data_IF_039221164788
#
_entry.id   IF_039221164788
#
_cell.length_a   1.000
_cell.length_b   1.000
_cell.length_c   1.000
_cell.angle_alpha   90.00
_cell.angle_beta   90.00
_cell.angle_gamma   90.00
#
_symmetry.space_group_name_H-M   'P 1'
#
loop_
_entity.id
_entity.type
_entity.pdbx_description
1 polymer ?
#
# COMPACT_ATOMS: atom_id res chain seq x y z
N UNK A 1 -7.96 -1.01 12.72
CA UNK A 1 -8.82 0.12 12.35
C UNK A 1 -8.68 1.30 11.96
N UNK A 2 -9.43 1.75 10.79
CA UNK A 2 -9.09 3.08 9.91
C UNK A 2 -9.47 4.07 10.61
N UNK A 3 -9.04 5.33 10.76
CA UNK A 3 -9.33 6.17 11.71
C UNK A 3 -10.59 6.82 11.43
N UNK A 4 -11.45 7.46 12.07
CA UNK A 4 -12.87 8.46 12.06
C UNK A 4 -12.82 9.39 11.53
N UNK A 5 -11.32 9.64 11.43
CA UNK A 5 -11.11 11.05 10.73
C UNK A 5 -10.81 10.72 9.04
N UNK A 6 -11.12 9.95 8.82
CA UNK A 6 -11.12 9.61 7.26
C UNK A 6 -12.73 9.97 6.63
N UNK A 7 -13.57 9.60 7.32
CA UNK A 7 -14.80 9.90 6.92
C UNK A 7 -15.63 11.40 6.62
N UNK A 8 -14.59 12.37 7.62
CA UNK A 8 -15.33 13.69 7.34
C UNK A 8 -15.32 14.15 6.39
N UNK A 9 -14.22 14.24 5.36
CA UNK A 9 -13.98 15.20 4.30
C UNK A 9 -14.98 14.49 2.88
N UNK A 10 -15.99 13.51 2.87
CA UNK A 10 -16.80 14.03 1.21
C UNK A 10 -15.82 13.08 0.73
N UNK A 11 -14.69 12.43 0.82
CA UNK A 11 -13.92 11.82 -0.29
C UNK A 11 -13.91 10.20 -0.11
N UNK A 12 -14.30 10.01 -1.07
CA UNK A 12 -14.45 8.39 -1.82
C UNK A 12 -13.03 7.66 -1.54
N UNK A 13 -12.85 6.82 -0.08
CA UNK A 13 -11.20 5.96 -0.46
C UNK A 13 -12.12 4.88 -0.51
N UNK A 14 -10.46 3.99 -0.81
CA UNK A 14 -10.47 2.80 -1.54
C UNK A 14 -9.84 1.65 -0.33
N UNK A 15 -10.08 0.80 -0.05
CA UNK A 15 -9.45 -0.45 1.27
C UNK A 15 -7.72 -0.49 0.36
N UNK A 16 -6.97 -0.55 0.63
CA UNK A 16 -5.87 -0.88 -0.26
C UNK A 16 -5.03 -1.79 1.04
N UNK A 17 -4.64 -2.76 0.18
CA UNK A 17 -3.56 -3.98 1.19
C UNK A 17 -2.66 -4.38 0.38
N UNK A 18 -1.21 -4.47 1.15
CA UNK A 18 -0.69 -4.81 0.46
C UNK A 18 0.28 -5.94 1.33
N UNK A 19 0.52 -7.22 0.88
CA UNK A 19 1.12 -8.36 1.35
C UNK A 19 2.67 -8.35 1.11
N UNK A 20 3.43 -8.19 1.54
CA UNK A 20 4.83 -8.26 1.81
C UNK A 20 5.26 -9.80 1.39
N UNK A 21 5.67 -10.56 0.47
CA UNK A 21 5.92 -11.87 0.22
C UNK A 21 7.88 -12.12 0.73
N UNK A 22 7.69 -13.09 1.73
CA UNK A 22 9.55 -13.45 2.09
C UNK A 22 10.50 -13.41 1.06
N UNK A 23 11.15 -12.98 1.18
CA UNK A 23 12.75 -13.45 0.02
C UNK A 23 13.80 -12.48 0.66
N UNK A 24 14.71 -12.75 -0.39
CA UNK A 24 15.91 -11.72 -0.36
C UNK A 24 15.88 -10.14 -0.53
N UNK A 25 14.95 -9.70 -1.35
CA UNK A 25 14.63 -8.29 -1.48
C UNK A 25 14.32 -7.55 -0.62
N UNK A 26 13.71 -8.17 0.63
CA UNK A 26 12.31 -7.91 1.31
C UNK A 26 12.58 -5.95 1.93
N UNK A 27 13.95 -6.11 2.18
CA UNK A 27 14.19 -4.13 2.37
C UNK A 27 14.36 -3.43 1.53
N UNK A 28 14.42 -3.55 -0.01
CA UNK A 28 14.12 -2.24 -1.22
C UNK A 28 12.95 -3.02 -1.60
N UNK A 29 11.98 -4.12 -1.66
CA UNK A 29 10.41 -3.54 -1.21
C UNK A 29 10.09 -2.74 -0.45
N UNK A 30 10.50 -2.66 0.66
CA UNK A 30 9.80 -2.08 1.68
C UNK A 30 10.27 -0.41 1.57
N UNK A 31 11.07 -0.42 1.09
CA UNK A 31 11.45 0.76 0.50
C UNK A 31 10.76 1.86 -0.40
N UNK A 32 10.90 0.86 -1.58
CA UNK A 32 9.42 1.52 -2.64
C UNK A 32 8.88 1.57 -2.62
N UNK A 33 7.64 0.37 -1.37
CA UNK A 33 6.69 0.50 -0.99
C UNK A 33 5.92 2.19 0.13
N UNK A 34 7.08 2.16 0.81
CA UNK A 34 7.09 3.80 1.98
C UNK A 34 7.05 5.14 0.64
N UNK A 35 8.13 5.05 -0.25
CA UNK A 35 8.25 6.10 -1.55
C UNK A 35 6.54 6.20 -1.88
N UNK A 36 6.09 4.92 -2.22
CA UNK A 36 4.59 5.00 -3.13
C UNK A 36 3.64 5.47 -2.03
N UNK A 37 4.05 5.67 -0.98
CA UNK A 37 2.91 6.06 0.23
C UNK A 37 3.28 7.52 0.33
N UNK A 38 4.69 7.72 0.51
CA UNK A 38 4.44 9.27 0.40
C UNK A 38 4.26 10.17 -0.80
N UNK A 39 4.19 9.62 -1.92
CA UNK A 39 3.32 10.25 -2.86
C UNK A 39 1.93 9.72 -3.14
N UNK A 40 1.19 9.33 -2.39
CA UNK A 40 -0.09 8.71 -2.40
C UNK A 40 -0.71 9.90 -0.97
N UNK A 41 -0.09 10.22 0.38
CA UNK A 41 -0.60 10.02 1.24
C UNK A 41 0.19 10.96 2.12
N UNK A 42 1.31 12.07 1.28
CA UNK A 42 2.14 12.65 1.65
C UNK A 42 3.14 12.03 2.78
N UNK A 43 4.43 12.38 3.40
CA UNK A 43 5.73 12.12 4.11
C UNK A 43 5.29 12.11 5.46
N UNK A 44 4.24 12.55 6.04
CA UNK A 44 3.80 12.81 8.08
C UNK A 44 2.96 11.01 7.49
N UNK A 45 2.20 10.95 6.98
CA UNK A 45 1.32 10.03 7.24
C UNK A 45 1.55 8.51 6.39
N UNK A 46 2.74 8.54 5.52
CA UNK A 46 3.18 7.49 5.19
C UNK A 46 4.48 7.10 5.94
N UNK A 47 4.99 8.37 7.17
CA UNK A 47 5.98 7.99 8.29
C UNK A 47 4.89 6.74 9.02
N UNK A 48 3.95 7.04 9.54
CA UNK A 48 3.42 6.47 10.69
C UNK A 48 2.55 5.18 9.60
N UNK A 49 2.63 5.45 8.72
CA UNK A 49 2.01 3.80 7.89
C UNK A 49 3.12 2.89 7.96
N UNK A 50 4.65 3.42 7.73
CA UNK A 50 5.52 2.74 7.19
C UNK A 50 6.25 2.15 8.64
N UNK A 51 5.99 2.80 9.98
CA UNK A 51 6.58 2.09 11.00
C UNK A 51 5.87 0.92 11.70
N UNK A 52 4.58 1.00 11.25
CA UNK A 52 3.98 -0.10 11.05
C UNK A 52 4.42 -1.38 9.85
N UNK A 53 4.93 -0.65 8.95
CA UNK A 53 5.24 -2.15 8.52
C UNK A 53 6.57 -2.71 8.47
N UNK A 54 7.98 -2.06 9.09
CA UNK A 54 9.01 -2.61 9.62
C UNK A 54 8.53 -3.71 10.44
N UNK A 55 7.68 -3.26 11.52
CA UNK A 55 7.62 -4.20 12.43
C UNK A 55 6.95 -5.80 12.34
N UNK A 56 6.52 -5.84 10.97
CA UNK A 56 5.80 -7.01 10.41
C UNK A 56 6.21 -7.15 9.33
N UNK A 57 6.79 -8.56 9.14
CA UNK A 57 6.63 -9.19 7.48
C UNK A 57 5.99 -9.76 7.07
N UNK A 58 4.91 -8.99 6.97
CA UNK A 58 3.33 -9.29 6.90
C UNK A 58 2.62 -8.20 5.90
N UNK A 59 1.00 -8.65 6.00
CA UNK A 59 0.18 -7.97 5.60
C UNK A 59 -0.22 -6.42 6.20
N UNK A 60 -0.25 -5.77 5.33
CA UNK A 60 -0.42 -3.83 5.46
C UNK A 60 -1.78 -3.78 4.64
N UNK A 61 -3.08 -2.93 5.24
CA UNK A 61 -3.87 -2.31 5.23
C UNK A 61 -3.96 -1.14 5.67
N UNK A 62 -4.34 -0.34 4.38
CA UNK A 62 -4.80 1.02 4.53
C UNK A 62 -5.99 1.86 3.57
N UNK A 63 -6.40 3.21 3.85
CA UNK A 63 -7.28 3.32 3.08
C UNK A 63 -6.51 4.50 2.39
N UNK A 64 -6.58 4.49 1.18
CA UNK A 64 -6.46 5.39 0.47
C UNK A 64 -7.50 6.34 -0.79
N UNK A 65 -7.43 7.65 -0.96
CA UNK A 65 -8.35 8.32 -1.70
C UNK A 65 -8.20 7.74 -3.38
N UNK A 66 -9.80 7.19 -3.75
CA UNK A 66 -10.14 6.77 -4.75
C UNK A 66 -9.02 7.44 -6.09
N UNK A 67 -9.00 8.97 -6.16
CA UNK A 67 -8.13 9.56 -6.96
C UNK A 67 -6.63 9.05 -6.90
N UNK A 68 -5.81 8.79 -5.87
CA UNK A 68 -4.69 8.57 -6.02
C UNK A 68 -4.70 7.14 -5.76
N UNK A 69 -5.53 5.92 -5.55
CA UNK A 69 -5.08 4.47 -5.55
C UNK A 69 -4.92 4.51 -7.13
N UNK A 70 -5.25 5.26 -8.20
CA UNK A 70 -4.87 4.62 -9.74
C UNK A 70 -2.77 4.94 -9.47
N UNK A 71 -2.36 6.14 -9.34
CA UNK A 71 -1.51 6.29 -9.00
C UNK A 71 -0.45 5.54 -7.98
N UNK A 72 -0.80 5.40 -6.80
CA UNK A 72 -0.24 4.21 -6.43
C UNK A 72 -0.05 2.63 -6.51
N UNK A 73 -1.37 2.02 -7.39
CA UNK A 73 -1.56 1.09 -8.19
C UNK A 73 -0.62 1.01 -9.23
N UNK A 74 0.23 2.12 -9.93
CA UNK A 74 0.95 1.99 -10.94
C UNK A 74 2.58 1.94 -10.40
N UNK A 75 2.75 2.78 -9.02
CA UNK A 75 3.62 2.41 -8.60
C UNK A 75 4.35 0.95 -8.31
N UNK A 76 3.15 0.53 -7.58
CA UNK A 76 3.27 -0.55 -7.12
C UNK A 76 3.48 -1.82 -8.11
N UNK A 77 2.79 -1.52 -9.17
CA UNK A 77 2.38 -2.43 -10.47
C UNK A 77 3.65 -3.23 -10.37
N UNK A 78 4.98 -3.14 -10.88
CA UNK A 78 6.37 -3.56 -10.66
C UNK A 78 6.61 -4.76 -10.04
N UNK A 79 6.73 -4.27 -8.64
CA UNK A 79 7.10 -5.28 -7.51
C UNK A 79 6.30 -6.57 -7.72
N UNK A 80 4.57 -5.84 -7.63
CA UNK A 80 3.30 -7.24 -7.92
C UNK A 80 3.48 -8.34 -9.37
N UNK A 81 3.97 -7.53 -10.22
CA UNK A 81 4.62 -8.26 -11.59
C UNK A 81 5.56 -9.24 -10.98
N UNK A 82 6.70 -8.55 -10.31
CA UNK A 82 7.83 -9.45 -10.23
C UNK A 82 7.96 -10.66 -8.70
N UNK A 83 6.18 -10.99 -8.16
CA UNK A 83 5.92 -11.74 -7.22
C UNK A 83 6.49 -11.19 -6.14
N UNK A 84 7.02 -9.81 -5.90
CA UNK A 84 7.74 -9.52 -4.33
C UNK A 84 6.25 -9.05 -3.69
N UNK A 85 5.23 -8.63 -4.17
CA UNK A 85 4.17 -8.02 -2.92
C UNK A 85 2.90 -8.95 -3.85
N UNK A 86 1.74 -9.09 -2.74
CA UNK A 86 0.48 -8.81 -3.23
C UNK A 86 -0.63 -7.99 -3.03
N UNK A 87 -1.22 -6.74 -3.84
CA UNK A 87 -1.85 -5.94 -4.15
C UNK A 87 -3.29 -6.10 -3.89
N UNK A 88 -3.87 -5.77 -3.12
CA UNK A 88 -5.55 -5.64 -2.92
C UNK A 88 -6.04 -4.14 -2.95
N UNK A 89 -7.34 -4.04 -3.58
CA UNK A 89 -7.85 -2.86 -3.65
C UNK A 89 -9.01 -2.90 -3.55
N UNK A 90 -10.19 -2.58 -2.66
CA UNK A 90 -11.07 -2.80 -2.69
C UNK A 90 -11.48 -4.15 -2.29
N UNK A 91 -10.97 -4.86 -1.64
CA UNK A 91 -10.64 -6.24 -1.55
C UNK A 91 -10.16 -6.89 -2.89
N UNK A 92 -10.26 -6.83 -3.97
CA UNK A 92 -10.02 -7.59 -5.30
C UNK A 92 -8.00 -7.59 -5.46
N UNK A 93 -7.70 -8.62 -5.57
CA UNK A 93 -6.37 -8.53 -5.52
C UNK A 93 -6.27 -8.30 -7.21
N UNK A 94 -5.22 -7.08 -7.14
CA UNK A 94 -4.47 -6.31 -8.45
C UNK A 94 -3.37 -7.50 -8.87
N UNK A 95 -4.07 -8.07 -9.60
CA UNK A 95 -2.91 -9.00 -10.91
C UNK A 95 -1.89 -9.28 -9.56
N UNK A 96 -1.92 -11.02 -10.05
CA UNK A 96 -1.08 -12.62 -9.82
C UNK A 96 -0.75 -13.44 -10.42
N UNK A 97 -0.10 -13.78 -11.08
CA UNK A 97 -0.06 -15.04 -12.11
C UNK A 97 -1.00 -15.04 -13.15
N UNK A 98 -0.71 -14.94 -14.68
CA UNK A 98 -0.81 -16.06 -15.56
C UNK A 98 0.64 -16.40 -15.66
#
# INVERSE_FOLDING_TARGET
MIPRSFERNGEVFNRVTIDFLPGPHALQVRAWTHDALIHAHGYPTARLLTGTLARAGGRFRVAIAMRKTKALKRRLLPLVRAGLIALYVAGHRIFGTK
#
